data_IF_427912418641
#
_entry.id   IF_427912418641
#
_cell.length_a   1.000
_cell.length_b   1.000
_cell.length_c   1.000
_cell.angle_alpha   90.00
_cell.angle_beta   90.00
_cell.angle_gamma   90.00
#
_symmetry.space_group_name_H-M   'P 1'
#
loop_
_entity.id
_entity.type
_entity.pdbx_description
1 polymer ?
#
# COMPACT_ATOMS: atom_id res chain seq x y z
N UNK A 1 -34.78 -10.34 17.80
CA UNK A 1 -34.26 -9.18 18.41
C UNK A 1 -33.38 -9.12 19.49
N UNK A 2 -33.75 -10.49 20.44
CA UNK A 2 -33.36 -11.13 21.73
C UNK A 2 -31.83 -11.13 21.57
N UNK A 3 -30.65 -11.85 20.77
CA UNK A 3 -29.95 -11.87 20.80
C UNK A 3 -29.09 -10.41 20.42
N UNK A 4 -29.54 -9.26 20.29
CA UNK A 4 -28.80 -8.15 19.94
C UNK A 4 -28.81 -7.04 21.48
N UNK A 5 -30.26 -7.66 21.58
CA UNK A 5 -30.65 -7.09 23.10
C UNK A 5 -29.77 -7.70 24.41
N UNK A 6 -29.68 -8.77 24.74
CA UNK A 6 -27.89 -9.68 25.53
C UNK A 6 -27.14 -8.60 25.07
N UNK A 7 -26.28 -9.53 24.13
CA UNK A 7 -24.87 -8.70 23.40
C UNK A 7 -24.99 -6.78 24.10
N UNK A 8 -26.02 -6.41 23.76
CA UNK A 8 -26.16 -4.71 24.48
C UNK A 8 -26.08 -4.93 25.81
N UNK A 9 -27.02 -5.42 26.52
CA UNK A 9 -27.26 -5.45 27.95
C UNK A 9 -26.09 -5.87 28.91
N UNK A 10 -25.65 -7.11 28.21
CA UNK A 10 -24.29 -8.11 28.88
C UNK A 10 -23.35 -7.60 28.51
N UNK A 11 -23.02 -7.35 27.22
CA UNK A 11 -21.65 -7.14 26.71
C UNK A 11 -21.01 -5.74 26.49
N UNK A 12 -21.77 -5.10 25.77
CA UNK A 12 -21.20 -3.72 25.33
C UNK A 12 -21.89 -2.24 26.27
N UNK A 13 -22.97 -2.44 26.54
CA UNK A 13 -23.00 -1.68 27.76
C UNK A 13 -22.08 -1.05 28.73
N UNK A 14 -21.81 -2.60 29.70
CA UNK A 14 -21.05 -2.64 30.43
C UNK A 14 -19.73 -2.25 30.23
N UNK A 15 -18.90 -2.48 29.01
CA UNK A 15 -17.89 -2.09 28.20
C UNK A 15 -17.49 -0.55 28.42
N UNK A 16 -18.46 0.20 27.59
CA UNK A 16 -18.17 1.38 27.59
C UNK A 16 -18.34 2.00 29.06
N UNK A 17 -18.80 1.44 29.98
CA UNK A 17 -19.48 2.13 30.89
C UNK A 17 -18.02 1.64 32.11
N UNK A 18 -17.08 0.73 32.03
CA UNK A 18 -15.95 0.70 32.14
C UNK A 18 -14.74 1.33 31.10
N UNK A 19 -15.11 1.84 30.00
CA UNK A 19 -14.70 2.30 28.98
C UNK A 19 -14.28 3.80 29.73
N UNK A 20 -15.69 4.36 30.26
CA UNK A 20 -15.78 5.51 30.56
C UNK A 20 -15.35 5.64 32.05
N UNK A 21 -15.36 5.10 32.74
CA UNK A 21 -14.90 5.14 34.30
C UNK A 21 -13.35 5.92 33.96
N UNK A 22 -12.73 6.77 34.97
CA UNK A 22 -11.57 7.52 35.04
C UNK A 22 -10.75 6.38 35.59
N UNK A 23 -8.98 6.20 34.84
CA UNK A 23 -8.37 5.34 35.31
C UNK A 23 -7.24 5.84 33.74
N UNK A 24 -6.42 4.46 33.43
CA UNK A 24 -5.58 4.31 33.05
C UNK A 24 -5.28 4.06 31.65
N UNK A 25 -5.07 4.42 30.42
CA UNK A 25 -5.43 3.12 29.07
C UNK A 25 -4.77 1.63 29.11
N UNK A 26 -4.26 1.53 29.98
CA UNK A 26 -3.53 0.27 30.21
C UNK A 26 -4.31 -0.53 31.28
N UNK A 27 -5.24 -0.34 32.01
CA UNK A 27 -6.57 -1.06 32.86
C UNK A 27 -7.29 -1.72 31.20
N UNK A 28 -7.22 -1.24 30.19
CA UNK A 28 -8.47 -1.58 29.24
C UNK A 28 -7.67 -2.80 28.88
N UNK A 29 -5.92 -3.10 29.06
CA UNK A 29 -5.72 -5.21 28.73
C UNK A 29 -6.54 -6.22 29.38
N UNK A 30 -6.73 -5.19 30.85
CA UNK A 30 -7.52 -6.42 31.37
C UNK A 30 -9.02 -6.72 30.97
N UNK A 31 -9.49 -6.08 30.73
CA UNK A 31 -10.83 -5.85 30.17
C UNK A 31 -11.05 -6.36 29.12
N UNK A 32 -10.17 -6.29 28.03
CA UNK A 32 -9.68 -6.90 26.81
C UNK A 32 -9.75 -8.46 26.48
N UNK A 33 -8.36 -8.51 27.89
CA UNK A 33 -8.57 -10.21 28.40
C UNK A 33 -9.65 -10.56 28.82
N UNK A 34 -10.34 -10.38 29.42
CA UNK A 34 -12.21 -10.68 29.98
C UNK A 34 -12.76 -11.16 28.73
N UNK A 35 -13.13 -9.78 27.75
CA UNK A 35 -13.77 -9.69 26.90
C UNK A 35 -13.46 -11.37 25.70
N UNK A 36 -11.97 -10.97 25.43
CA UNK A 36 -11.76 -11.92 24.22
C UNK A 36 -11.85 -13.50 24.81
N UNK A 37 -11.42 -13.96 26.53
CA UNK A 37 -12.38 -14.97 27.13
C UNK A 37 -12.92 -15.37 27.06
N UNK A 38 -14.35 -14.24 27.53
CA UNK A 38 -15.29 -14.65 27.34
C UNK A 38 -16.23 -14.93 25.90
N UNK A 39 -15.91 -14.27 25.15
CA UNK A 39 -16.37 -14.49 23.41
C UNK A 39 -15.90 -15.96 22.87
N UNK A 40 -14.23 -16.15 23.25
CA UNK A 40 -13.97 -17.60 23.08
C UNK A 40 -14.71 -18.49 23.57
N UNK A 41 -15.01 -18.42 24.93
CA UNK A 41 -15.76 -19.59 25.91
C UNK A 41 -16.82 -19.49 24.71
N UNK A 42 -17.69 -18.71 24.76
CA UNK A 42 -18.82 -18.67 23.95
C UNK A 42 -19.52 -19.10 22.64
N UNK A 43 -18.13 -18.95 22.43
CA UNK A 43 -18.08 -19.93 20.82
C UNK A 43 -18.88 -20.94 20.25
N UNK A 44 -18.30 -22.03 21.75
CA UNK A 44 -18.87 -23.41 21.42
C UNK A 44 -20.44 -23.54 22.09
N UNK A 45 -20.23 -22.97 23.13
CA UNK A 45 -21.97 -22.88 23.94
C UNK A 45 -21.95 -21.54 24.21
N UNK A 46 -23.12 -20.81 23.80
CA UNK A 46 -23.98 -19.54 24.80
C UNK A 46 -24.80 -19.71 25.30
N UNK A 47 -25.23 -20.83 25.53
CA UNK A 47 -26.26 -20.86 26.63
C UNK A 47 -26.83 -20.38 27.89
N UNK A 48 -25.46 -20.01 29.00
CA UNK A 48 -25.38 -19.54 29.69
C UNK A 48 -26.08 -18.25 29.43
N UNK A 49 -25.49 -17.60 28.37
CA UNK A 49 -25.98 -16.34 28.27
C UNK A 49 -27.46 -16.03 27.99
N UNK A 50 -27.98 -16.84 27.44
CA UNK A 50 -29.66 -16.69 27.01
C UNK A 50 -30.24 -17.20 29.11
N UNK A 51 -29.95 -18.11 29.33
CA UNK A 51 -30.83 -18.91 30.40
C UNK A 51 -30.37 -18.28 32.18
N UNK A 52 -28.75 -17.71 31.88
CA UNK A 52 -28.34 -17.33 33.81
C UNK A 52 -27.92 -15.46 33.22
N UNK A 53 -28.07 -15.12 32.31
CA UNK A 53 -27.89 -13.92 32.21
C UNK A 53 -26.38 -13.27 32.09
N UNK A 54 -25.72 -14.47 31.59
CA UNK A 54 -24.35 -14.05 32.17
C UNK A 54 -23.49 -13.06 31.37
N UNK A 55 -22.84 -11.90 31.96
CA UNK A 55 -21.55 -11.32 31.24
C UNK A 55 -20.57 -11.43 31.77
N UNK A 56 -19.53 -10.87 30.46
CA UNK A 56 -18.04 -10.79 30.70
C UNK A 56 -17.29 -10.11 32.15
N UNK A 57 -18.51 -9.64 32.39
CA UNK A 57 -18.20 -8.37 33.23
C UNK A 57 -18.70 -8.69 34.59
N UNK A 58 -18.74 -7.26 36.30
CA UNK A 58 -19.40 -7.36 36.69
C UNK A 58 -20.71 -6.86 36.50
N UNK A 59 -21.89 -7.66 37.53
CA UNK A 59 -22.97 -7.35 37.26
C UNK A 59 -24.03 -6.17 37.54
N UNK A 60 -22.76 -5.83 38.43
CA UNK A 60 -23.26 -4.32 38.75
C UNK A 60 -23.06 -2.99 37.85
N UNK A 61 -22.74 -3.42 36.57
CA UNK A 61 -22.45 -2.67 35.54
C UNK A 61 -23.44 -3.33 34.49
N UNK A 62 -24.40 -3.98 35.12
CA UNK A 62 -25.94 -4.18 34.12
C UNK A 62 -27.13 -3.91 35.11
N UNK A 63 -27.89 -2.47 33.73
CA UNK A 63 -28.92 -1.81 33.85
C UNK A 63 -30.15 -3.03 33.89
N UNK A 64 -30.93 -3.40 35.27
CA UNK A 64 -32.03 -4.11 35.42
C UNK A 64 -32.77 -3.60 35.41
N UNK A 65 -33.13 -3.02 33.93
CA UNK A 65 -34.62 -2.10 33.44
C UNK A 65 -35.50 -2.84 33.52
N UNK A 66 -36.81 -2.57 32.63
CA UNK A 66 -37.96 -3.36 31.95
C UNK A 66 -37.36 -3.90 30.83
N UNK A 67 -36.30 -3.78 29.71
CA UNK A 67 -36.16 -4.10 28.73
C UNK A 67 -34.93 -5.17 29.34
N UNK A 68 -34.29 -5.60 30.34
CA UNK A 68 -33.17 -6.40 30.63
C UNK A 68 -34.69 -6.97 31.41
N UNK A 69 -35.49 -6.94 32.08
CA UNK A 69 -36.48 -7.96 32.31
C UNK A 69 -37.09 -8.52 31.35
N UNK A 70 -37.19 -8.16 30.62
CA UNK A 70 -38.41 -9.01 29.02
C UNK A 70 -36.88 -9.81 28.67
N UNK A 71 -35.81 -9.25 28.53
CA UNK A 71 -34.94 -10.22 28.12
C UNK A 71 -34.51 -11.64 28.09
N UNK A 72 -34.75 -11.47 30.25
CA UNK A 72 -34.62 -12.24 31.33
C UNK A 72 -35.71 -13.31 31.06
N UNK A 73 -36.96 -13.16 30.46
CA UNK A 73 -37.83 -14.18 30.38
C UNK A 73 -37.46 -15.00 29.07
N UNK A 74 -38.14 -16.23 29.53
CA UNK A 74 -38.12 -17.54 28.41
C UNK A 74 -38.83 -17.45 27.28
N UNK A 75 -38.25 -17.85 26.11
CA UNK A 75 -38.51 -17.35 24.54
C UNK A 75 -38.81 -18.88 24.09
N UNK A 76 -39.69 -18.76 23.44
CA UNK A 76 -39.56 -20.19 22.28
C UNK A 76 -38.27 -20.56 21.28
N UNK A 77 -38.04 -19.28 20.61
CA UNK A 77 -37.23 -18.97 19.82
C UNK A 77 -35.60 -19.33 20.81
N UNK A 78 -35.22 -19.42 22.56
CA UNK A 78 -33.93 -19.12 22.99
C UNK A 78 -32.91 -20.41 22.65
N UNK A 79 -33.21 -21.38 21.80
CA UNK A 79 -32.37 -22.15 21.17
C UNK A 79 -31.88 -21.86 19.94
N UNK A 80 -32.33 -21.25 19.22
CA UNK A 80 -32.15 -20.06 17.67
C UNK A 80 -31.10 -19.05 18.34
N UNK A 81 -31.75 -18.40 19.21
CA UNK A 81 -30.44 -17.09 19.93
C UNK A 81 -29.43 -17.55 20.72
N UNK A 82 -29.14 -18.77 21.00
CA UNK A 82 -28.00 -19.26 21.54
C UNK A 82 -27.42 -19.52 19.89
N UNK A 83 -27.69 -19.99 18.87
CA UNK A 83 -27.01 -20.31 17.66
C UNK A 83 -26.48 -19.22 17.33
N UNK A 84 -27.39 -18.10 16.94
CA UNK A 84 -27.24 -16.81 16.61
C UNK A 84 -25.75 -16.09 17.22
N UNK A 85 -26.27 -16.21 18.82
CA UNK A 85 -25.00 -15.58 19.54
C UNK A 85 -23.57 -16.15 19.49
N UNK A 86 -23.53 -17.60 19.18
CA UNK A 86 -22.54 -18.79 19.03
C UNK A 86 -21.64 -17.74 17.81
N UNK A 87 -22.66 -17.74 16.67
CA UNK A 87 -22.08 -17.05 15.26
C UNK A 87 -21.79 -15.74 15.22
N UNK A 88 -21.93 -14.68 16.08
CA UNK A 88 -21.66 -13.15 16.21
C UNK A 88 -20.54 -13.51 16.96
N UNK A 89 -20.32 -14.03 18.56
CA UNK A 89 -19.17 -14.37 19.12
C UNK A 89 -17.73 -15.62 18.88
N UNK A 90 -18.33 -16.15 17.76
CA UNK A 90 -16.80 -16.37 16.91
C UNK A 90 -16.70 -15.33 16.09
N UNK A 91 -17.60 -14.47 15.37
CA UNK A 91 -17.23 -13.67 14.37
C UNK A 91 -16.29 -12.60 15.52
N UNK A 92 -16.95 -12.31 16.04
CA UNK A 92 -15.90 -10.97 16.97
C UNK A 92 -14.76 -11.75 17.41
N UNK A 93 -14.51 -12.53 18.08
CA UNK A 93 -13.76 -13.31 18.56
C UNK A 93 -12.70 -13.21 17.67
N UNK A 94 -12.74 -13.66 16.51
CA UNK A 94 -11.66 -13.90 15.35
C UNK A 94 -11.53 -12.28 14.78
N UNK A 95 -12.32 -11.26 14.90
CA UNK A 95 -11.96 -9.93 14.38
C UNK A 95 -11.63 -9.26 15.51
N UNK A 96 -11.86 -9.40 17.16
CA UNK A 96 -11.51 -8.88 18.30
C UNK A 96 -9.62 -9.25 18.46
N UNK A 97 -9.57 -10.25 18.55
CA UNK A 97 -8.33 -10.73 18.63
C UNK A 97 -7.11 -10.53 18.13
N UNK A 98 -7.78 -9.77 16.78
CA UNK A 98 -6.34 -9.37 15.44
C UNK A 98 -6.69 -7.86 16.27
N UNK A 99 -7.65 -7.24 15.98
CA UNK A 99 -7.75 -5.45 16.27
C UNK A 99 -7.23 -5.50 17.54
N UNK A 100 -7.26 -5.86 18.87
CA UNK A 100 -6.35 -5.48 20.12
C UNK A 100 -5.25 -6.30 20.54
N UNK A 101 -5.03 -7.03 19.42
CA UNK A 101 -3.69 -7.74 19.58
C UNK A 101 -2.75 -7.32 20.23
N UNK A 102 -2.06 -6.05 19.70
CA UNK A 102 -1.38 -5.34 20.83
C UNK A 102 -1.42 -5.14 22.20
N UNK A 103 -2.62 -5.14 22.80
CA UNK A 103 -3.04 -5.09 24.39
C UNK A 103 -3.33 -6.17 24.72
N UNK A 104 -3.47 -7.64 23.86
CA UNK A 104 -3.95 -9.00 24.63
C UNK A 104 -2.00 -9.15 25.23
N UNK A 105 -2.13 -10.39 25.80
CA UNK A 105 -0.47 -11.21 26.39
C UNK A 105 0.32 -11.44 24.76
N UNK A 106 1.50 -10.99 25.12
CA UNK A 106 2.79 -10.77 24.35
C UNK A 106 2.24 -9.43 23.24
N UNK A 107 1.88 -8.74 23.71
CA UNK A 107 1.31 -7.50 22.40
C UNK A 107 2.50 -6.40 22.76
N UNK A 108 2.93 -5.26 22.40
CA UNK A 108 3.40 -4.36 22.41
C UNK A 108 3.11 -3.69 23.51
N UNK A 109 1.61 -3.31 23.88
CA UNK A 109 0.83 -2.34 24.84
C UNK A 109 0.36 -3.09 25.57
N UNK A 110 0.79 -3.97 25.67
CA UNK A 110 0.23 -5.30 27.18
C UNK A 110 1.34 -5.58 28.06
N UNK A 111 1.25 -4.10 29.19
CA UNK A 111 2.06 -3.46 30.21
C UNK A 111 1.16 -4.07 31.58
N UNK A 112 1.59 -4.99 32.42
CA UNK A 112 0.76 -5.62 32.90
C UNK A 112 1.02 -5.27 34.64
N UNK A 113 2.18 -4.13 34.42
CA UNK A 113 2.03 -2.66 36.00
C UNK A 113 3.31 -2.16 36.03
N UNK A 114 3.63 -1.74 34.88
CA UNK A 114 5.06 -1.29 34.83
C UNK A 114 4.82 0.49 35.40
N UNK A 115 4.95 1.00 37.15
CA UNK A 115 4.79 2.48 36.92
C UNK A 115 5.11 3.75 35.97
N UNK A 116 6.56 3.13 35.68
CA UNK A 116 6.65 4.46 34.68
C UNK A 116 6.09 4.84 33.59
N UNK A 117 5.85 3.58 32.96
CA UNK A 117 4.90 3.82 31.73
C UNK A 117 3.36 4.30 32.49
N UNK A 118 3.00 4.04 33.11
CA UNK A 118 1.63 4.05 33.59
C UNK A 118 1.54 5.98 33.66
N UNK A 119 2.69 6.55 34.18
CA UNK A 119 2.76 8.15 34.49
C UNK A 119 2.98 8.46 33.64
N UNK A 120 3.94 7.83 32.24
CA UNK A 120 4.18 8.45 30.73
C UNK A 120 2.61 8.47 30.41
N UNK A 121 1.86 7.59 30.17
CA UNK A 121 0.53 7.96 29.57
C UNK A 121 -0.99 8.60 30.33
N UNK A 122 -0.65 9.08 31.60
CA UNK A 122 -1.44 9.05 32.59
C UNK A 122 -2.65 10.25 32.00
N UNK A 123 -1.97 10.64 31.39
CA UNK A 123 -2.70 12.20 30.47
C UNK A 123 -3.89 11.10 29.21
N UNK A 124 -3.34 10.36 28.88
CA UNK A 124 -4.36 9.16 27.94
C UNK A 124 -5.42 8.94 27.85
N UNK A 125 -6.25 9.43 27.45
CA UNK A 125 -7.67 8.81 27.21
C UNK A 125 -8.34 7.63 26.71
N UNK A 126 -9.10 6.45 27.96
CA UNK A 126 -9.19 5.24 26.87
C UNK A 126 -10.03 5.37 25.99
N UNK A 127 -10.97 6.73 25.85
CA UNK A 127 -12.28 6.42 24.47
C UNK A 127 -11.51 7.86 23.68
N UNK A 128 -11.92 7.98 22.25
CA UNK A 128 -12.01 8.88 21.30
C UNK A 128 -12.99 10.12 21.67
N UNK A 129 -14.14 10.06 22.62
CA UNK A 129 -15.10 10.82 21.97
C UNK A 129 -14.66 12.16 22.57
N UNK A 130 -14.08 12.92 22.85
CA UNK A 130 -13.50 14.32 22.79
C UNK A 130 -13.00 14.71 21.60
N UNK A 131 -11.40 14.19 20.72
CA UNK A 131 -11.27 14.06 19.64
C UNK A 131 -13.07 14.34 18.52
N UNK A 132 -13.24 12.99 18.45
CA UNK A 132 -14.65 12.68 17.49
C UNK A 132 -15.32 13.94 17.39
N UNK A 133 -15.89 14.43 18.99
CA UNK A 133 -16.71 15.78 19.20
C UNK A 133 -16.23 17.22 18.48
N UNK A 134 -14.72 17.24 18.66
CA UNK A 134 -13.66 18.33 18.23
C UNK A 134 -13.66 18.83 16.81
N UNK A 135 -13.36 17.16 16.18
CA UNK A 135 -13.82 17.10 14.44
C UNK A 135 -14.76 17.43 14.12
N UNK A 136 -16.48 16.62 14.64
CA UNK A 136 -17.91 16.89 14.46
C UNK A 136 -18.11 19.03 14.29
N UNK A 137 -17.03 19.15 15.18
CA UNK A 137 -17.30 20.79 15.38
C UNK A 137 -16.42 21.44 14.37
N UNK A 138 -15.14 21.12 14.21
CA UNK A 138 -14.72 21.70 12.93
C UNK A 138 -15.06 21.33 11.27
N UNK A 139 -15.73 20.01 11.38
CA UNK A 139 -16.34 20.37 10.14
C UNK A 139 -17.61 20.60 10.03
N UNK A 140 -18.66 20.71 10.95
CA UNK A 140 -19.92 21.71 10.77
C UNK A 140 -19.43 23.22 10.60
N UNK A 141 -18.45 23.81 11.54
CA UNK A 141 -18.07 25.01 11.48
C UNK A 141 -17.31 25.13 9.82
N UNK A 142 -16.17 24.55 9.24
CA UNK A 142 -15.56 24.67 8.18
C UNK A 142 -16.82 24.33 6.64
N UNK A 143 -18.14 23.83 6.77
CA UNK A 143 -19.29 24.00 6.19
C UNK A 143 -19.50 25.55 6.28
N UNK A 144 -20.26 25.60 7.84
CA UNK A 144 -21.27 26.72 7.74
C UNK A 144 -20.22 27.68 7.71
N UNK A 145 -18.97 27.88 8.10
CA UNK A 145 -18.29 29.29 7.78
C UNK A 145 -17.00 29.41 6.65
N UNK A 146 -17.32 29.28 5.46
CA UNK A 146 -16.00 28.43 4.40
C UNK A 146 -15.23 29.78 4.16
N UNK A 147 -15.81 30.86 4.54
CA UNK A 147 -14.86 32.33 4.71
C UNK A 147 -13.98 32.74 6.22
N UNK A 148 -14.10 32.01 6.82
CA UNK A 148 -13.61 32.20 7.91
C UNK A 148 -12.14 31.25 8.05
N UNK A 149 -10.87 31.80 8.52
CA UNK A 149 -9.76 30.83 8.81
C UNK A 149 -10.08 29.78 10.06
N UNK A 150 -8.80 28.90 9.35
CA UNK A 150 -9.00 27.82 10.42
C UNK A 150 -8.33 28.14 11.90
N UNK A 151 -7.50 29.07 11.93
CA UNK A 151 -7.01 29.75 13.52
C UNK A 151 -8.65 30.31 13.60
N UNK A 152 -9.51 31.32 13.48
CA UNK A 152 -10.69 31.47 14.00
C UNK A 152 -11.48 30.40 14.47
N UNK A 153 -11.51 29.47 13.77
CA UNK A 153 -12.69 28.09 13.58
C UNK A 153 -12.16 27.26 15.13
N UNK A 154 -10.72 27.07 14.71
CA UNK A 154 -10.25 26.71 15.80
C UNK A 154 -10.24 27.29 17.43
N UNK A 155 -9.97 28.69 17.59
CA UNK A 155 -10.57 29.68 18.67
C UNK A 155 -11.60 29.29 19.30
N UNK A 156 -12.67 29.12 18.33
CA UNK A 156 -14.32 29.19 18.89
C UNK A 156 -14.55 27.58 19.25
N UNK A 157 -13.94 26.80 19.05
CA UNK A 157 -13.72 25.79 19.50
C UNK A 157 -12.91 25.24 20.57
N UNK A 158 -11.75 25.78 20.66
CA UNK A 158 -11.21 25.83 22.09
C UNK A 158 -11.96 26.60 23.36
N UNK A 159 -12.38 28.23 22.63
CA UNK A 159 -13.41 28.77 23.45
C UNK A 159 -14.50 28.24 24.40
N UNK A 160 -15.03 27.44 23.35
CA UNK A 160 -16.58 26.69 23.66
C UNK A 160 -16.37 25.39 24.75
N UNK A 161 -14.99 24.47 24.51
CA UNK A 161 -15.02 23.59 25.08
C UNK A 161 -14.36 23.83 26.22
N UNK A 162 -13.41 24.61 26.55
CA UNK A 162 -12.69 25.44 27.77
C UNK A 162 -13.84 26.37 28.66
N UNK A 163 -15.30 26.27 28.16
CA UNK A 163 -16.26 27.50 29.05
C UNK A 163 -15.52 28.67 28.95
N UNK A 164 -14.87 29.06 28.56
CA UNK A 164 -13.97 30.76 28.43
C UNK A 164 -15.03 31.76 29.08
N UNK A 165 -15.98 31.74 27.89
CA UNK A 165 -17.26 32.38 28.38
C UNK A 165 -17.59 32.51 29.84
N UNK A 166 -18.23 31.14 30.39
CA UNK A 166 -18.78 30.84 32.13
C UNK A 166 -17.63 31.64 33.10
N UNK A 167 -16.51 31.11 32.70
CA UNK A 167 -15.16 31.43 33.27
C UNK A 167 -14.62 32.46 33.26
N UNK A 168 -14.78 33.57 32.19
CA UNK A 168 -15.24 34.93 32.26
C UNK A 168 -16.20 35.82 33.14
N UNK A 169 -17.28 35.38 33.08
CA UNK A 169 -18.75 35.96 33.64
C UNK A 169 -18.09 35.78 34.91
N UNK A 170 -17.52 34.64 35.32
CA UNK A 170 -16.95 34.59 37.38
C UNK A 170 -16.05 35.20 37.60
N UNK A 171 -15.54 36.67 36.99
CA UNK A 171 -14.38 37.13 37.11
C UNK A 171 -14.67 38.66 37.76
N UNK A 172 -13.72 38.98 38.62
CA UNK A 172 -14.15 40.53 38.74
C UNK A 172 -14.10 41.30 37.12
N UNK A 173 -14.92 42.49 37.18
CA UNK A 173 -15.03 43.45 36.55
C UNK A 173 -13.73 43.63 35.40
N UNK A 174 -12.67 44.80 36.39
CA UNK A 174 -12.06 44.76 35.78
C UNK A 174 -10.70 43.57 35.46
N UNK A 175 -10.42 43.10 36.17
CA UNK A 175 -9.95 41.72 35.62
C UNK A 175 -10.04 41.09 34.44
N UNK A 176 -11.50 40.50 34.26
CA UNK A 176 -12.19 40.84 32.88
C UNK A 176 -12.27 41.49 31.63
N UNK A 177 -11.97 42.85 31.82
CA UNK A 177 -11.86 43.79 31.02
C UNK A 177 -9.88 43.49 30.82
N UNK A 178 -9.03 43.96 31.58
CA UNK A 178 -7.43 43.79 31.31
C UNK A 178 -7.21 42.25 30.74
N UNK A 179 -8.09 41.23 30.59
CA UNK A 179 -7.96 39.74 30.22
C UNK A 179 -8.59 39.97 28.75
N UNK A 180 -9.14 40.55 28.75
CA UNK A 180 -10.22 40.63 26.67
C UNK A 180 -9.19 42.16 26.29
N UNK A 181 -8.15 42.96 26.75
CA UNK A 181 -7.46 43.78 26.35
C UNK A 181 -6.23 43.15 26.05
N UNK A 182 -5.33 42.61 27.13
CA UNK A 182 -4.52 41.45 26.66
C UNK A 182 -4.53 40.32 25.33
N UNK A 183 -5.76 39.76 24.89
CA UNK A 183 -5.95 38.50 24.24
C UNK A 183 -6.08 39.39 23.17
N UNK A 184 -6.32 40.91 23.20
CA UNK A 184 -6.68 41.67 21.22
C UNK A 184 -5.29 41.94 21.09
N UNK A 185 -4.70 42.67 22.15
CA UNK A 185 -2.96 42.67 21.73
C UNK A 185 -2.18 41.40 21.27
N UNK A 186 -2.32 40.26 22.15
CA UNK A 186 -1.89 38.89 21.50
C UNK A 186 -2.54 38.52 20.19
N UNK A 187 -3.70 38.71 19.96
CA UNK A 187 -4.04 38.26 18.67
C UNK A 187 -3.75 38.52 16.80
N UNK A 188 -2.86 39.94 17.35
CA UNK A 188 -2.18 40.32 16.12
C UNK A 188 -0.81 39.10 16.17
N UNK A 189 -0.32 39.71 16.82
CA UNK A 189 0.98 38.63 16.97
C UNK A 189 0.84 37.23 16.41
N UNK A 190 -0.20 36.42 16.87
CA UNK A 190 -0.91 35.15 16.86
C UNK A 190 -0.84 34.91 15.26
N UNK A 191 -1.79 36.31 14.73
CA UNK A 191 -2.35 36.03 13.01
C UNK A 191 -1.07 36.05 12.08
N UNK A 192 -0.48 37.01 12.87
CA UNK A 192 1.08 36.99 12.00
C UNK A 192 2.03 35.79 11.50
N UNK A 193 2.20 35.08 13.03
CA UNK A 193 2.89 33.87 13.08
C UNK A 193 2.11 32.56 12.51
N UNK A 194 0.68 32.79 12.34
CA UNK A 194 0.02 31.81 11.83
C UNK A 194 0.11 32.32 10.04
N UNK A 195 0.45 33.29 9.21
CA UNK A 195 0.59 33.65 8.31
C UNK A 195 1.85 32.85 7.60
N UNK A 196 2.83 33.08 8.30
CA UNK A 196 4.27 33.02 8.26
C UNK A 196 4.69 31.23 8.56
N UNK A 197 3.81 30.90 9.24
CA UNK A 197 3.74 29.13 9.30
C UNK A 197 3.36 28.41 8.25
N UNK A 198 1.76 29.30 7.52
CA UNK A 198 1.19 28.90 6.36
C UNK A 198 1.88 29.04 5.24
N UNK A 199 2.79 29.85 4.54
CA UNK A 199 4.01 29.97 3.50
C UNK A 199 4.81 29.19 4.13
N UNK A 200 5.42 28.91 4.98
CA UNK A 200 6.44 27.94 5.22
C UNK A 200 6.23 26.64 5.16
N UNK A 201 4.70 25.97 5.56
CA UNK A 201 3.92 25.37 4.85
C UNK A 201 3.81 24.86 3.20
N UNK A 202 3.49 25.50 2.97
CA UNK A 202 3.24 26.14 0.99
C UNK A 202 4.74 25.86 0.67
N UNK A 203 5.56 26.29 0.97
CA UNK A 203 7.15 26.37 0.91
C UNK A 203 7.20 24.29 0.82
N UNK A 204 7.42 23.76 2.13
CA UNK A 204 8.01 22.77 2.30
C UNK A 204 7.15 22.02 1.50
N UNK A 205 5.94 22.04 1.04
CA UNK A 205 5.17 20.74 0.13
C UNK A 205 5.65 21.13 -1.32
N UNK A 206 5.67 22.21 -1.48
CA UNK A 206 6.42 22.50 -2.76
C UNK A 206 7.34 22.13 -3.17
N UNK A 207 8.68 21.85 -2.35
CA UNK A 207 10.30 21.34 -1.95
C UNK A 207 9.36 19.86 -2.56
N UNK A 208 9.09 19.32 -1.02
CA UNK A 208 8.58 17.82 -1.06
C UNK A 208 8.24 16.96 -2.64
N UNK A 209 7.88 18.12 -3.56
CA UNK A 209 6.43 17.50 -4.64
C UNK A 209 7.55 17.78 -5.39
N UNK A 210 8.76 18.45 -5.66
CA UNK A 210 9.83 18.82 -6.36
C UNK A 210 10.74 17.54 -6.56
N UNK A 211 11.06 17.26 -5.29
CA UNK A 211 11.89 16.35 -5.32
C UNK A 211 10.99 14.84 -5.69
N UNK A 212 9.94 14.64 -5.01
CA UNK A 212 8.80 13.62 -5.54
C UNK A 212 9.01 13.56 -7.04
N UNK A 213 9.13 14.44 -7.79
CA UNK A 213 8.64 14.89 -9.87
C UNK A 213 10.16 14.19 -9.81
N UNK A 214 11.47 14.78 -9.25
CA UNK A 214 12.84 14.38 -9.58
C UNK A 214 13.08 12.81 -9.30
N UNK A 215 12.97 12.39 -8.71
CA UNK A 215 12.83 11.31 -8.10
C UNK A 215 12.52 10.16 -9.21
N UNK A 216 11.16 10.47 -9.62
CA UNK A 216 10.31 9.53 -10.55
C UNK A 216 11.20 10.14 -11.87
N UNK A 217 11.44 11.26 -12.06
CA UNK A 217 12.33 11.17 -13.71
C UNK A 217 13.65 10.56 -13.55
N UNK A 218 14.18 10.09 -12.30
CA UNK A 218 15.76 9.78 -12.13
C UNK A 218 15.41 8.34 -12.42
N UNK A 219 14.33 7.61 -11.53
CA UNK A 219 13.69 6.21 -12.25
C UNK A 219 13.86 5.96 -13.17
N UNK A 220 13.19 6.39 -13.91
CA UNK A 220 12.73 6.54 -15.28
C UNK A 220 14.09 6.35 -16.49
N UNK A 221 14.36 7.47 -15.80
CA UNK A 221 16.19 7.72 -16.89
C UNK A 221 17.07 6.60 -16.46
N UNK A 222 17.09 6.22 -15.29
CA UNK A 222 17.75 4.40 -14.70
C UNK A 222 17.35 2.97 -15.34
N UNK A 223 16.27 3.39 -15.45
CA UNK A 223 14.99 2.41 -16.30
C UNK A 223 15.61 2.36 -17.65
N UNK A 224 15.54 3.27 -18.24
CA UNK A 224 15.70 3.34 -19.70
C UNK A 224 17.35 2.95 -20.12
N UNK A 225 17.96 3.57 -19.44
CA UNK A 225 19.40 3.43 -19.68
C UNK A 225 19.66 1.85 -19.06
N UNK A 226 18.91 1.51 -18.37
CA UNK A 226 19.04 -0.16 -18.13
C UNK A 226 18.71 -1.03 -19.67
N UNK A 227 17.59 -0.87 -19.54
CA UNK A 227 17.00 -1.28 -21.08
C UNK A 227 17.62 -1.22 -22.39
N UNK A 228 18.69 0.25 -22.61
CA UNK A 228 19.53 0.23 -23.51
C UNK A 228 20.67 -0.04 -23.00
N UNK A 229 21.47 -0.52 -22.18
CA UNK A 229 22.54 -1.44 -21.85
C UNK A 229 22.13 -2.75 -22.32
N UNK A 230 21.54 -3.62 -22.10
CA UNK A 230 20.55 -4.87 -22.08
C UNK A 230 20.33 -4.74 -23.44
N UNK A 231 20.07 -3.73 -24.18
CA UNK A 231 19.89 -4.00 -25.77
C UNK A 231 21.31 -4.45 -26.36
N UNK A 232 21.92 -3.48 -25.63
CA UNK A 232 23.27 -2.98 -26.46
C UNK A 232 24.22 -5.34 -26.02
N UNK A 233 24.09 -5.12 -24.77
CA UNK A 233 24.44 -6.39 -24.53
C UNK A 233 23.94 -7.60 -25.17
N UNK A 234 22.64 -7.72 -25.24
CA UNK A 234 21.93 -8.82 -26.40
C UNK A 234 22.56 -8.68 -27.34
N UNK A 235 22.95 -7.48 -28.04
CA UNK A 235 23.42 -7.55 -29.85
C UNK A 235 24.97 -8.13 -29.71
N UNK A 236 25.47 -8.34 -28.45
CA UNK A 236 27.04 -8.40 -28.84
C UNK A 236 26.92 -10.31 -28.94
N UNK A 237 25.66 -11.12 -28.01
CA UNK A 237 25.41 -12.39 -28.04
C UNK A 237 24.47 -12.90 -28.77
N UNK A 238 23.72 -11.88 -29.66
CA UNK A 238 22.57 -12.59 -30.32
C UNK A 238 21.46 -12.65 -29.47
N UNK A 239 20.24 -12.42 -29.67
CA UNK A 239 18.93 -12.55 -29.37
C UNK A 239 18.53 -14.78 -29.31
N UNK A 240 18.73 -15.49 -28.44
CA UNK A 240 18.60 -17.07 -28.01
C UNK A 240 17.07 -17.01 -28.64
N UNK A 241 16.23 -17.52 -29.83
CA UNK A 241 15.15 -17.54 -29.64
C UNK A 241 14.43 -19.65 -29.96
N UNK A 242 15.20 -19.45 -30.33
CA UNK A 242 15.70 -21.62 -30.23
C UNK A 242 16.27 -22.40 -29.16
N UNK A 243 16.19 -23.21 -28.81
CA UNK A 243 16.94 -23.77 -27.71
C UNK A 243 18.12 -24.53 -28.69
N UNK A 244 18.11 -25.02 -29.81
CA UNK A 244 19.29 -25.53 -30.59
C UNK A 244 20.29 -24.63 -30.28
N UNK A 245 19.99 -23.39 -31.21
CA UNK A 245 20.93 -22.12 -31.59
C UNK A 245 21.45 -21.58 -30.25
N UNK A 246 20.70 -21.49 -28.85
CA UNK A 246 21.17 -21.60 -27.73
C UNK A 246 22.23 -22.15 -27.19
N UNK A 247 22.45 -23.54 -27.27
CA UNK A 247 23.33 -24.60 -27.30
C UNK A 247 24.50 -24.42 -27.88
N UNK A 248 23.93 -24.13 -29.09
CA UNK A 248 25.47 -23.48 -30.31
C UNK A 248 26.01 -22.49 -29.51
N UNK A 249 25.29 -21.43 -29.04
CA UNK A 249 26.13 -20.40 -28.63
C UNK A 249 27.04 -20.85 -27.71
N UNK A 250 26.45 -21.53 -26.59
CA UNK A 250 26.56 -22.04 -25.32
C UNK A 250 27.66 -22.72 -25.89
N UNK A 251 28.01 -23.85 -26.36
CA UNK A 251 29.46 -24.21 -26.98
C UNK A 251 30.36 -23.72 -27.45
N UNK A 252 30.43 -22.81 -28.12
CA UNK A 252 31.58 -21.46 -28.85
C UNK A 252 31.66 -20.81 -28.12
N UNK A 253 31.17 -20.57 -26.84
CA UNK A 253 31.92 -19.45 -25.65
C UNK A 253 33.18 -20.46 -24.80
N UNK A 254 34.12 -20.01 -24.54
CA UNK A 254 35.04 -20.92 -24.10
C UNK A 254 35.25 -20.65 -22.37
N UNK A 255 34.85 -20.18 -22.08
CA UNK A 255 35.13 -19.55 -20.28
C UNK A 255 33.72 -19.56 -19.58
N UNK A 256 33.64 -20.43 -18.38
CA UNK A 256 32.26 -20.77 -17.82
C UNK A 256 32.28 -19.22 -17.45
N UNK A 257 32.89 -18.45 -16.82
CA UNK A 257 32.30 -17.02 -16.41
C UNK A 257 31.82 -15.84 -17.56
N UNK A 258 31.77 -16.00 -18.67
CA UNK A 258 31.32 -15.48 -19.51
C UNK A 258 30.18 -16.49 -20.53
N UNK A 259 29.91 -17.53 -20.23
CA UNK A 259 28.27 -18.65 -20.52
C UNK A 259 27.47 -17.67 -19.33
N UNK A 260 27.80 -17.81 -18.39
CA UNK A 260 26.96 -17.05 -16.94
C UNK A 260 26.59 -15.87 -17.57
N UNK A 261 27.68 -14.83 -17.64
CA UNK A 261 27.28 -13.53 -18.11
C UNK A 261 26.38 -13.51 -19.61
N UNK A 262 26.18 -13.96 -20.48
CA UNK A 262 25.42 -14.74 -21.72
C UNK A 262 23.84 -14.74 -21.24
N UNK A 263 24.22 -15.64 -20.50
CA UNK A 263 22.85 -16.00 -19.79
C UNK A 263 22.06 -15.11 -18.81
N UNK A 264 22.60 -14.81 -18.26
CA UNK A 264 21.85 -13.45 -17.33
C UNK A 264 21.74 -12.33 -18.36
N UNK A 265 22.21 -12.26 -19.12
CA UNK A 265 21.73 -11.25 -19.94
C UNK A 265 20.47 -11.25 -20.92
N UNK A 266 20.52 -12.59 -21.24
CA UNK A 266 19.54 -13.38 -22.17
C UNK A 266 17.92 -13.11 -21.12
N UNK A 267 18.00 -13.59 -19.94
CA UNK A 267 16.98 -13.63 -18.69
C UNK A 267 16.57 -12.49 -18.63
N UNK A 268 17.76 -11.43 -18.05
CA UNK A 268 17.09 -10.10 -18.22
C UNK A 268 17.05 -9.10 -19.31
N UNK A 269 17.14 -9.51 -20.16
CA UNK A 269 16.64 -9.02 -21.57
C UNK A 269 15.32 -9.33 -21.31
N UNK A 270 15.03 -11.20 -21.65
CA UNK A 270 13.45 -11.34 -21.35
C UNK A 270 12.76 -10.87 -20.31
N UNK A 271 12.81 -10.55 -19.10
CA UNK A 271 12.37 -9.86 -18.21
C UNK A 271 12.21 -8.88 -18.50
N UNK A 272 13.15 -7.37 -18.70
CA UNK A 272 13.09 -6.15 -18.36
C UNK A 272 12.97 -5.51 -19.62
N UNK A 273 13.36 -5.99 -20.64
CA UNK A 273 13.09 -5.22 -22.01
C UNK A 273 11.76 -5.82 -22.79
N UNK A 274 12.26 -7.10 -22.64
CA UNK A 274 10.77 -7.74 -23.83
C UNK A 274 9.53 -8.06 -22.45
N UNK A 275 9.41 -7.96 -21.40
CA UNK A 275 8.60 -7.85 -20.46
C UNK A 275 8.03 -9.23 -20.67
N UNK A 276 8.33 -10.77 -21.17
CA UNK A 276 7.84 -11.34 -21.13
C UNK A 276 7.17 -12.16 -19.95
N UNK A 277 5.80 -12.79 -19.57
CA UNK A 277 5.29 -12.68 -19.06
C UNK A 277 5.01 -14.44 -18.76
N UNK A 278 5.20 -15.25 -17.82
CA UNK A 278 5.96 -16.56 -17.13
C UNK A 278 4.44 -16.93 -16.57
N UNK A 279 4.65 -18.25 -16.97
CA UNK A 279 3.25 -19.43 -16.05
C UNK A 279 4.16 -20.14 -15.11
N UNK A 280 5.14 -20.20 -15.35
CA UNK A 280 6.32 -20.90 -14.21
C UNK A 280 6.66 -19.97 -13.09
N UNK A 281 6.59 -19.90 -12.16
CA UNK A 281 6.93 -18.82 -10.87
C UNK A 281 8.67 -19.34 -10.87
N UNK A 282 9.50 -18.05 -10.47
CA UNK A 282 10.40 -18.09 -10.62
C UNK A 282 11.27 -18.51 -11.55
N UNK A 283 11.41 -18.25 -12.92
CA UNK A 283 12.18 -18.27 -13.95
C UNK A 283 12.48 -18.03 -14.17
N UNK A 284 12.62 -15.88 -13.83
CA UNK A 284 13.63 -14.99 -14.40
C UNK A 284 14.75 -15.29 -12.84
N UNK A 285 14.60 -15.80 -11.78
CA UNK A 285 15.16 -15.71 -10.64
C UNK A 285 17.01 -16.66 -11.32
N UNK A 286 17.92 -15.71 -10.54
CA UNK A 286 19.49 -15.79 -10.94
C UNK A 286 20.52 -16.42 -9.76
N UNK A 287 19.54 -16.52 -8.48
CA UNK A 287 20.04 -16.83 -7.24
C UNK A 287 19.10 -17.37 -5.91
N UNK A 288 19.57 -18.14 -5.76
CA UNK A 288 18.07 -18.46 -4.37
C UNK A 288 19.51 -18.57 -2.81
N UNK A 289 18.36 -18.27 -1.66
CA UNK A 289 19.32 -17.84 -0.52
C UNK A 289 21.03 -17.76 -0.98
N UNK A 290 21.06 -16.45 -1.19
CA UNK A 290 22.25 -15.59 -2.28
C UNK A 290 23.36 -16.68 -2.15
N UNK A 291 23.55 -17.41 -2.82
CA UNK A 291 23.50 -19.11 -3.85
C UNK A 291 23.24 -18.43 -5.28
N UNK A 292 24.49 -18.29 -5.87
CA UNK A 292 24.32 -17.84 -7.85
C UNK A 292 23.79 -18.95 -8.48
N UNK A 293 22.76 -19.38 -9.40
CA UNK A 293 22.60 -20.38 -10.03
C UNK A 293 23.78 -21.03 -10.96
N UNK A 294 23.91 -22.09 -10.84
CA UNK A 294 24.64 -23.01 -12.05
C UNK A 294 24.30 -22.78 -13.33
N UNK A 295 24.98 -23.16 -14.32
CA UNK A 295 25.25 -22.83 -15.59
C UNK A 295 24.01 -23.39 -16.06
N UNK A 296 23.71 -25.06 -15.46
CA UNK A 296 22.83 -25.76 -16.36
C UNK A 296 21.44 -25.52 -15.68
N UNK A 297 21.10 -24.64 -14.78
CA UNK A 297 19.96 -24.39 -13.99
C UNK A 297 19.32 -23.15 -14.62
N UNK A 298 20.36 -22.01 -14.93
CA UNK A 298 20.35 -20.82 -15.52
C UNK A 298 19.68 -21.14 -17.50
N UNK A 299 20.32 -22.08 -17.74
CA UNK A 299 19.93 -23.28 -19.13
C UNK A 299 18.71 -23.02 -19.10
N UNK A 300 18.21 -23.80 -18.21
CA UNK A 300 17.14 -24.83 -18.10
C UNK A 300 16.10 -24.17 -18.03
N UNK A 301 16.20 -22.54 -17.37
CA UNK A 301 15.31 -21.50 -16.89
C UNK A 301 14.95 -20.78 -18.24
N UNK A 302 15.67 -20.15 -19.00
CA UNK A 302 15.77 -19.97 -20.36
C UNK A 302 15.30 -20.54 -21.57
N UNK A 303 15.46 -21.95 -21.41
CA UNK A 303 14.68 -22.68 -22.45
C UNK A 303 13.43 -23.12 -21.82
N UNK A 304 12.86 -23.23 -20.46
CA UNK A 304 11.40 -22.83 -20.28
C UNK A 304 10.63 -21.63 -21.29
N UNK A 305 11.83 -20.43 -20.68
CA UNK A 305 11.10 -19.31 -21.56
C UNK A 305 10.92 -19.93 -23.18
N UNK A 306 11.92 -19.78 -23.61
CA UNK A 306 11.94 -20.30 -25.65
C UNK A 306 10.91 -21.02 -25.57
N UNK A 307 10.55 -21.74 -24.97
CA UNK A 307 9.28 -23.14 -25.20
C UNK A 307 8.01 -22.26 -25.32
N UNK A 308 7.65 -21.46 -23.94
CA UNK A 308 6.55 -20.38 -23.74
C UNK A 308 5.98 -19.65 -24.93
N UNK A 309 7.50 -19.34 -25.08
CA UNK A 309 7.53 -17.99 -26.85
C UNK A 309 6.95 -18.66 -27.77
N UNK A 310 8.07 -19.36 -27.82
CA UNK A 310 7.73 -20.76 -29.22
C UNK A 310 5.86 -20.77 -28.94
N UNK A 311 5.33 -21.43 -28.02
CA UNK A 311 3.84 -21.62 -28.16
C UNK A 311 3.24 -20.63 -28.15
N UNK A 312 3.59 -19.46 -27.98
CA UNK A 312 2.42 -18.18 -28.45
C UNK A 312 2.63 -18.07 -29.88
N UNK A 313 3.71 -17.94 -30.48
CA UNK A 313 3.55 -17.77 -31.88
C UNK A 313 2.94 -19.06 -32.52
N UNK A 314 2.44 -20.01 -32.76
CA UNK A 314 1.84 -20.98 -32.84
C UNK A 314 0.42 -20.27 -33.07
N UNK A 315 0.01 -19.82 -32.05
CA UNK A 315 -1.47 -19.25 -31.66
C UNK A 315 -1.84 -17.86 -32.76
N UNK A 316 -0.78 -17.34 -33.07
CA UNK A 316 -0.83 -16.00 -33.36
C UNK A 316 -0.64 -16.18 -34.89
N UNK A 317 -0.51 -17.36 -36.03
CA UNK A 317 -0.14 -17.44 -36.63
C UNK A 317 -0.78 -15.89 -37.96
N UNK A 318 -0.87 -14.46 -38.00
CA UNK A 318 -0.48 -13.38 -38.97
C UNK A 318 0.47 -12.89 -39.33
N UNK A 319 1.35 -13.60 -40.06
CA UNK A 319 2.49 -13.50 -40.48
C UNK A 319 2.64 -11.74 -40.20
N UNK A 320 3.61 -11.67 -39.51
CA UNK A 320 3.28 -9.26 -39.68
C UNK A 320 3.78 -9.03 -41.06
N UNK A 321 2.75 -7.51 -41.32
CA UNK A 321 3.38 -7.10 -42.63
C UNK A 321 4.82 -6.62 -43.32
N UNK A 322 5.93 -6.40 -42.18
CA UNK A 322 6.92 -6.09 -42.11
C UNK A 322 8.18 -7.13 -42.19
N UNK A 323 7.57 -8.47 -41.97
CA UNK A 323 8.31 -9.30 -42.44
C UNK A 323 9.09 -9.62 -43.76
N UNK A 324 10.00 -9.88 -43.96
CA UNK A 324 10.76 -9.87 -45.58
C UNK A 324 10.27 -8.97 -46.18
N UNK A 325 10.08 -7.56 -45.36
CA UNK A 325 10.51 -6.37 -46.41
C UNK A 325 11.76 -5.65 -46.40
N UNK A 326 12.25 -4.63 -47.21
CA UNK A 326 13.67 -4.26 -46.99
C UNK A 326 13.00 -2.95 -46.12
N UNK A 327 13.82 -2.09 -45.61
CA UNK A 327 13.37 -1.23 -44.62
C UNK A 327 14.38 0.14 -44.12
N UNK A 328 14.41 1.22 -44.47
CA UNK A 328 15.15 2.00 -44.20
C UNK A 328 14.92 2.38 -42.82
N UNK A 329 16.20 2.43 -41.24
CA UNK A 329 15.95 2.65 -40.20
C UNK A 329 16.73 3.66 -40.39
N UNK A 330 16.28 4.89 -39.48
CA UNK A 330 17.01 6.11 -39.01
C UNK A 330 17.53 5.90 -37.88
N UNK A 331 18.86 6.57 -36.94
CA UNK A 331 19.34 6.35 -36.15
C UNK A 331 19.76 7.69 -35.84
N UNK A 332 19.53 8.26 -34.29
CA UNK A 332 19.98 9.50 -33.76
C UNK A 332 21.83 9.06 -33.37
N UNK A 333 22.67 9.96 -33.60
CA UNK A 333 23.78 9.64 -33.52
C UNK A 333 24.16 11.00 -33.21
N UNK A 334 24.89 11.14 -31.88
CA UNK A 334 25.36 12.46 -31.14
C UNK A 334 27.16 12.58 -31.20
N UNK A 335 27.67 13.50 -32.17
CA UNK A 335 28.76 13.86 -32.79
C UNK A 335 28.88 14.89 -31.56
N UNK A 336 30.54 15.70 -30.99
CA UNK A 336 30.55 16.88 -30.36
C UNK A 336 29.36 17.49 -30.24
N UNK A 337 28.49 17.37 -29.37
CA UNK A 337 27.03 18.27 -29.49
C UNK A 337 26.16 18.22 -30.30
N UNK A 338 26.11 17.58 -31.54
CA UNK A 338 25.33 17.92 -32.43
C UNK A 338 24.61 16.02 -32.69
N UNK A 339 23.28 16.46 -33.05
CA UNK A 339 22.80 14.79 -33.35
C UNK A 339 22.10 14.65 -34.86
N UNK A 340 22.99 13.71 -35.31
CA UNK A 340 23.25 13.65 -36.58
C UNK A 340 21.90 12.38 -36.73
N UNK A 341 21.63 12.47 -37.95
CA UNK A 341 20.08 11.38 -38.07
C UNK A 341 20.71 10.73 -39.32
N UNK A 342 21.40 9.69 -39.15
CA UNK A 342 21.93 8.60 -40.19
C UNK A 342 20.69 7.08 -40.28
N UNK A 343 20.48 7.79 -41.70
CA UNK A 343 19.73 5.54 -42.57
C UNK A 343 20.63 4.75 -43.07
N UNK A 344 20.22 3.52 -42.23
CA UNK A 344 20.41 2.19 -42.39
C UNK A 344 19.53 1.52 -43.47
N UNK A 345 19.86 0.71 -44.52
CA UNK A 345 19.12 -0.23 -44.91
C UNK A 345 19.22 -1.30 -44.53
N UNK A 346 17.88 -1.91 -43.91
CA UNK A 346 17.94 -3.52 -43.29
C UNK A 346 17.02 -4.19 -43.81
N UNK A 347 16.85 -5.51 -43.74
CA UNK A 347 16.00 -6.75 -44.59
C UNK A 347 15.50 -7.25 -43.08
N UNK A 348 14.18 -6.77 -42.90
CA UNK A 348 13.47 -8.27 -41.37
C UNK A 348 13.07 -9.48 -42.06
N UNK A 349 13.70 -10.14 -41.28
CA UNK A 349 14.10 -11.22 -41.23
C UNK A 349 12.71 -11.80 -40.67
N UNK A 350 12.70 -11.97 -39.29
CA UNK A 350 11.21 -12.69 -38.53
C UNK A 350 10.87 -11.54 -37.50
N UNK A 351 9.62 -11.41 -37.16
CA UNK A 351 8.97 -11.40 -35.81
C UNK A 351 9.90 -12.04 -34.66
N UNK A 352 10.15 -11.45 -33.21
CA UNK A 352 10.55 -12.41 -32.07
C UNK A 352 9.45 -13.25 -31.99
N UNK A 353 9.85 -14.59 -31.64
CA UNK A 353 8.52 -15.38 -31.29
C UNK A 353 7.61 -15.10 -29.92
N UNK A 354 6.62 -15.06 -30.23
CA UNK A 354 5.96 -14.30 -28.51
C UNK A 354 5.93 -12.92 -28.48
N UNK A 355 6.73 -12.31 -29.43
CA UNK A 355 6.62 -10.76 -29.10
C UNK A 355 6.76 -10.25 -30.22
N UNK A 356 4.58 -9.81 -30.31
CA UNK A 356 4.24 -9.32 -32.00
C UNK A 356 4.94 -7.88 -32.18
N UNK A 357 5.47 -7.30 -31.40
CA UNK A 357 6.09 -6.01 -31.16
C UNK A 357 7.52 -6.01 -31.66
N UNK A 358 8.12 -6.75 -31.87
CA UNK A 358 9.74 -6.95 -32.14
C UNK A 358 10.20 -7.92 -33.27
N UNK A 359 10.77 -6.99 -33.91
CA UNK A 359 11.21 -7.41 -35.21
C UNK A 359 13.00 -7.81 -35.08
N UNK A 360 13.32 -9.40 -36.00
CA UNK A 360 14.96 -9.55 -36.11
C UNK A 360 15.37 -8.71 -37.39
N UNK A 361 15.85 -7.39 -37.34
CA UNK A 361 16.17 -7.03 -38.94
C UNK A 361 17.80 -7.39 -38.84
N UNK A 362 18.27 -7.41 -39.97
CA UNK A 362 19.74 -7.30 -40.77
C UNK A 362 20.27 -6.10 -41.54
N UNK A 363 21.39 -5.18 -41.07
CA UNK A 363 21.53 -4.31 -42.41
C UNK A 363 22.54 -4.98 -43.14
N UNK A 364 22.87 -4.34 -44.01
CA UNK A 364 23.04 -4.58 -45.33
C UNK A 364 24.92 -4.56 -45.09
N UNK A 365 25.21 -3.47 -44.38
CA UNK A 365 26.81 -3.36 -44.14
C UNK A 365 27.39 -3.33 -42.84
N UNK A 366 26.69 -4.43 -42.20
CA UNK A 366 26.57 -5.12 -40.46
C UNK A 366 26.29 -6.62 -40.82
N UNK A 367 27.39 -7.38 -40.61
CA UNK A 367 26.91 -8.97 -40.93
C UNK A 367 26.00 -9.31 -39.81
N UNK A 368 25.60 -8.62 -38.44
CA UNK A 368 24.87 -8.94 -36.75
C UNK A 368 23.51 -8.72 -37.41
N UNK A 369 22.80 -9.49 -36.19
CA UNK A 369 21.59 -9.44 -36.49
C UNK A 369 20.88 -8.37 -35.09
N UNK A 370 19.93 -7.55 -35.25
CA UNK A 370 19.66 -6.67 -33.95
C UNK A 370 18.37 -6.84 -34.12
N UNK A 371 17.13 -7.04 -32.79
CA UNK A 371 16.30 -6.73 -32.80
C UNK A 371 15.59 -5.78 -32.38
N UNK A 372 14.82 -4.81 -32.60
CA UNK A 372 13.56 -3.84 -32.41
C UNK A 372 12.20 -3.89 -32.50
N UNK A 373 11.83 -2.83 -31.60
CA UNK A 373 10.50 -2.58 -32.31
C UNK A 373 9.78 -1.78 -33.33
N UNK A 374 10.30 -2.38 -34.58
CA UNK A 374 10.29 -1.52 -35.16
C UNK A 374 8.70 -0.88 -35.78
N UNK A 375 7.83 -1.18 -35.18
CA UNK A 375 6.15 -0.81 -35.28
C UNK A 375 6.31 0.48 -34.52
N UNK A 376 6.87 0.66 -33.25
CA UNK A 376 7.32 1.94 -32.67
C UNK A 376 7.89 2.49 -33.37
N UNK A 377 8.90 2.60 -34.26
CA UNK A 377 10.08 3.52 -34.74
C UNK A 377 9.76 3.76 -36.23
N UNK A 378 8.65 3.02 -36.76
CA UNK A 378 7.44 3.39 -37.74
C UNK A 378 6.71 4.44 -36.99
N UNK A 379 5.64 4.39 -36.21
CA UNK A 379 5.13 5.22 -35.53
C UNK A 379 5.48 6.86 -35.26
N UNK A 380 6.82 6.74 -35.07
CA UNK A 380 7.94 7.79 -34.56
C UNK A 380 8.44 8.51 -35.48
N UNK A 381 8.32 7.92 -37.29
CA UNK A 381 8.90 8.01 -38.45
C UNK A 381 10.13 7.79 -38.43
N UNK A 382 10.70 6.96 -37.68
CA UNK A 382 12.36 6.69 -38.08
C UNK A 382 12.51 5.22 -38.56
N UNK A 383 11.61 4.94 -39.06
CA UNK A 383 11.54 3.50 -40.26
C UNK A 383 10.27 4.05 -41.13
N UNK A 384 10.99 3.54 -42.59
CA UNK A 384 10.56 3.85 -43.72
C UNK A 384 10.46 2.38 -44.64
N UNK A 385 9.54 1.55 -45.33
CA UNK A 385 9.82 0.37 -45.77
C UNK A 385 10.24 1.43 -47.43
N UNK A 386 11.35 0.02 -47.88
CA UNK A 386 11.67 0.61 -49.18
C UNK A 386 11.25 -0.22 -50.16
N UNK A 387 10.66 -0.06 -50.91
CA UNK A 387 9.69 -0.83 -52.11
C UNK A 387 10.37 -1.37 -52.98
#
# INVERSE_FOLDING_TARGET
MKALGLISKLVTAPFWRLVEMKGNIFDLNHIFGQLTSFLHSNTGDATSIVQTMTGPYADELVVKDDAYNRLAQEDEYDVVVVHILQLIFGAWDVYLSKAIKDHLSGGHHHVTDNPVARQKYSSTVKHNKFAEHVFGLLDHLTKHRPNASTLANESLIMFTQNKTAEWLENKPEEVRLKLIKDARLIGTDLRRKYKERKIEIEAKMKEKLKEKREALTRKRERKLAEKARLTNEVLYYGLWQTKDFAREILETIPTASEKKKALKIQLNFRKKVLLQETKTKNTFQMSSKAVQFTIEKLSENLFILIDEASALETKTHEKHMLVGKTVSHTFEEKEDTILIKRKYKGHVISSVPGFNQWFNIKYQDDPAIYTYKLLDDMKNGDLEIVV
#
